data_IF_257937361233
#
_entry.id   IF_257937361233
#
_cell.length_a   1.000
_cell.length_b   1.000
_cell.length_c   1.000
_cell.angle_alpha   90.00
_cell.angle_beta   90.00
_cell.angle_gamma   90.00
#
_symmetry.space_group_name_H-M   'P 1'
#
loop_
_entity.id
_entity.type
_entity.pdbx_description
1 polymer ?
#
# COMPACT_ATOMS: atom_id res chain seq x y z
N UNK A 1 21.36 13.77 -33.79
CA UNK A 1 21.42 12.77 -32.88
C UNK A 1 21.28 12.88 -31.51
N UNK A 2 20.02 12.87 -30.74
CA UNK A 2 20.25 13.04 -29.33
C UNK A 2 20.17 11.09 -28.97
N UNK A 3 21.21 11.47 -28.39
CA UNK A 3 21.88 9.85 -27.61
C UNK A 3 20.50 9.34 -26.26
N UNK A 4 20.05 8.67 -26.17
CA UNK A 4 19.73 7.56 -25.04
C UNK A 4 18.68 8.79 -24.43
N UNK A 5 17.43 8.92 -24.60
CA UNK A 5 16.83 9.16 -23.71
C UNK A 5 16.32 7.79 -22.76
N UNK A 6 16.80 7.98 -21.93
CA UNK A 6 17.07 7.03 -20.14
C UNK A 6 15.84 6.52 -20.61
N UNK A 7 15.37 5.40 -20.39
CA UNK A 7 13.94 4.36 -20.16
C UNK A 7 12.77 5.37 -19.39
N UNK A 8 12.24 6.38 -20.16
CA UNK A 8 10.88 6.64 -19.12
C UNK A 8 10.17 5.32 -18.88
N UNK A 9 10.27 5.22 -17.09
CA UNK A 9 9.59 4.57 -16.81
C UNK A 9 8.20 4.18 -17.46
N UNK A 10 7.74 3.04 -17.84
CA UNK A 10 6.78 3.23 -18.26
C UNK A 10 5.27 3.00 -17.17
N UNK A 11 4.31 4.24 -17.72
CA UNK A 11 3.30 4.60 -17.31
C UNK A 11 2.72 3.32 -16.90
N UNK A 12 2.82 2.81 -15.94
CA UNK A 12 1.34 1.24 -15.62
C UNK A 12 0.63 2.04 -14.84
N UNK A 13 -0.95 1.99 -15.49
CA UNK A 13 -2.32 3.07 -14.81
C UNK A 13 -2.79 1.48 -14.50
N UNK A 14 -2.13 0.91 -13.06
CA UNK A 14 -2.88 0.11 -12.49
C UNK A 14 -2.40 0.87 -10.96
N UNK A 15 -4.12 1.27 -10.65
CA UNK A 15 -4.06 1.88 -9.37
C UNK A 15 -3.33 0.78 -8.22
N UNK A 16 -2.36 1.02 -7.78
CA UNK A 16 -1.24 0.04 -7.28
C UNK A 16 -2.07 -0.87 -5.90
N UNK A 17 -2.67 -1.98 -6.12
CA UNK A 17 -3.01 -3.19 -5.00
C UNK A 17 -1.81 -3.79 -4.82
N UNK A 18 -0.86 -3.11 -4.51
CA UNK A 18 0.88 -3.20 -4.22
C UNK A 18 0.72 -3.76 -2.86
N UNK A 19 0.93 -5.06 -2.49
CA UNK A 19 0.70 -5.52 -1.07
C UNK A 19 2.40 -6.15 -1.30
N UNK A 20 2.96 -6.54 0.01
CA UNK A 20 4.29 -6.98 0.55
C UNK A 20 4.62 -7.91 -0.07
N UNK A 21 3.34 -9.19 -0.66
CA UNK A 21 4.17 -10.24 -1.21
C UNK A 21 4.34 -9.79 -2.82
N UNK A 22 4.21 -8.81 -3.32
CA UNK A 22 4.36 -8.36 -4.74
C UNK A 22 5.70 -7.66 -4.58
N UNK A 23 6.26 -7.41 -4.11
CA UNK A 23 7.54 -6.98 -4.03
C UNK A 23 8.59 -7.81 -4.48
N UNK A 24 9.70 -7.13 -5.18
CA UNK A 24 10.57 -7.58 -6.00
C UNK A 24 11.62 -8.46 -5.29
N UNK A 25 12.10 -7.52 -3.87
CA UNK A 25 12.89 -8.15 -2.92
C UNK A 25 12.36 -7.85 -1.12
N UNK A 26 11.40 -8.87 -0.73
CA UNK A 26 10.78 -8.68 0.23
C UNK A 26 11.67 -8.26 1.70
N UNK A 27 12.86 -9.02 1.89
CA UNK A 27 14.54 -8.08 2.39
C UNK A 27 14.43 -6.48 2.36
N UNK A 28 14.49 -6.13 1.14
CA UNK A 28 14.77 -4.85 0.51
C UNK A 28 13.80 -3.92 -0.28
N UNK A 29 12.44 -3.88 0.00
CA UNK A 29 11.82 -3.27 -0.73
C UNK A 29 11.69 -1.70 -1.22
N UNK A 30 11.92 -1.30 -2.50
CA UNK A 30 12.31 0.05 -3.00
C UNK A 30 11.25 1.24 -2.36
N UNK A 31 11.52 1.99 -2.03
CA UNK A 31 10.91 3.69 -1.73
C UNK A 31 9.44 3.56 -2.84
N UNK A 32 9.28 3.44 -3.61
CA UNK A 32 8.19 2.81 -4.30
C UNK A 32 7.30 1.78 -4.13
N UNK A 33 7.82 0.59 -3.56
CA UNK A 33 7.29 -0.36 -3.47
C UNK A 33 6.54 -0.38 -2.23
N UNK A 34 6.95 0.49 -1.10
CA UNK A 34 6.43 0.86 0.22
C UNK A 34 5.23 2.07 0.09
N UNK A 35 5.72 3.14 -0.77
CA UNK A 35 4.90 4.15 -1.01
C UNK A 35 2.98 3.28 -1.85
N UNK A 36 3.40 3.02 -2.85
CA UNK A 36 2.38 2.09 -3.44
C UNK A 36 1.73 0.97 -2.15
N UNK A 37 2.27 0.54 -1.40
CA UNK A 37 1.32 -0.48 -0.27
C UNK A 37 0.68 0.26 0.66
N UNK A 38 1.24 1.85 0.90
CA UNK A 38 1.02 2.35 1.86
C UNK A 38 -0.36 3.22 1.72
N UNK A 39 -0.32 3.30 0.42
CA UNK A 39 -1.72 3.87 -0.49
C UNK A 39 -3.01 2.75 -0.88
N UNK A 40 -2.25 1.38 -0.63
CA UNK A 40 -3.41 0.78 -1.27
C UNK A 40 -3.82 0.46 -0.04
N UNK A 41 -3.19 0.42 1.10
CA UNK A 41 -3.67 0.68 2.56
C UNK A 41 -4.40 1.19 3.33
N UNK A 42 -4.23 2.59 3.01
CA UNK A 42 -5.01 3.76 2.78
C UNK A 42 -6.55 3.61 2.21
N UNK A 43 -6.59 3.04 1.13
CA UNK A 43 -7.72 2.63 0.05
C UNK A 43 -8.63 1.38 0.91
N UNK A 44 -7.36 0.71 1.54
CA UNK A 44 -8.74 -0.72 1.94
C UNK A 44 -9.40 -0.24 3.43
N UNK A 45 -8.73 1.02 4.10
CA UNK A 45 -8.90 1.95 5.46
C UNK A 45 -10.57 2.72 5.08
N UNK A 46 -10.16 3.32 3.81
CA UNK A 46 -11.49 3.86 3.72
C UNK A 46 -12.45 3.15 3.26
N UNK A 47 -12.39 1.99 2.14
CA UNK A 47 -13.47 1.08 2.07
C UNK A 47 -13.96 0.89 3.01
N UNK A 48 -13.26 0.15 4.02
CA UNK A 48 -13.73 -0.67 5.47
C UNK A 48 -14.39 0.91 6.09
N UNK A 49 -14.40 1.56 6.51
CA UNK A 49 -15.09 2.80 6.92
C UNK A 49 -16.09 2.70 6.41
N UNK A 50 -16.60 2.76 5.00
CA UNK A 50 -17.59 3.07 4.48
C UNK A 50 -18.88 1.84 4.64
N UNK A 51 -17.76 0.74 4.43
CA UNK A 51 -18.78 -0.24 4.80
C UNK A 51 -19.15 -0.49 5.83
N UNK A 52 -18.64 -0.32 6.91
CA UNK A 52 -19.12 0.01 8.35
C UNK A 52 -20.19 0.77 8.63
N UNK A 53 -20.15 2.04 7.60
CA UNK A 53 -21.13 3.23 7.65
C UNK A 53 -22.52 2.57 6.98
N UNK A 54 -21.93 1.69 6.01
CA UNK A 54 -23.23 1.60 5.26
C UNK A 54 -23.99 -0.31 5.70
N UNK A 55 -22.95 -0.49 6.96
CA UNK A 55 -23.90 -1.95 7.63
C UNK A 55 -23.67 -3.53 6.88
N UNK A 56 -22.35 -3.14 5.70
CA UNK A 56 -22.38 -3.89 5.27
C UNK A 56 -21.13 -5.13 5.77
N UNK A 57 -20.65 -4.95 6.97
CA UNK A 57 -20.21 -5.33 7.76
C UNK A 57 -20.45 -5.41 9.19
N UNK A 58 -20.20 -6.48 10.10
CA UNK A 58 -20.72 -6.00 11.35
C UNK A 58 -19.77 -5.53 12.19
N UNK A 59 -20.19 -4.48 13.39
CA UNK A 59 -19.22 -3.12 14.03
C UNK A 59 -18.16 -4.07 14.60
N UNK A 60 -18.29 -5.26 15.45
CA UNK A 60 -16.77 -5.27 15.69
C UNK A 60 -15.84 -5.78 14.96
N UNK A 61 -16.49 -6.84 13.61
CA UNK A 61 -15.21 -7.08 12.54
C UNK A 61 -14.67 -5.97 11.89
N UNK A 62 -15.99 -5.28 12.07
CA UNK A 62 -15.48 -3.81 10.79
C UNK A 62 -14.13 -2.82 11.60
N UNK A 63 -14.78 -2.97 13.02
CA UNK A 63 -13.61 -2.17 14.13
C UNK A 63 -12.11 -3.29 13.75
N UNK A 64 -12.57 -4.23 13.98
CA UNK A 64 -11.07 -5.18 13.93
C UNK A 64 -10.30 -4.81 12.96
N UNK A 65 -11.23 -5.19 11.44
CA UNK A 65 -10.02 -5.09 10.24
C UNK A 65 -9.63 -3.23 9.63
N UNK A 66 -10.34 -2.57 10.58
CA UNK A 66 -9.81 -1.00 10.84
C UNK A 66 -8.79 -1.17 11.66
N UNK A 67 -8.71 -1.80 12.59
CA UNK A 67 -7.12 -2.01 13.75
C UNK A 67 -5.74 -2.33 12.64
N UNK A 68 -6.39 -3.93 12.17
CA UNK A 68 -6.09 -4.64 11.45
C UNK A 68 -5.00 -3.67 10.28
N UNK A 69 -5.83 -3.12 9.34
CA UNK A 69 -5.11 -1.86 8.36
C UNK A 69 -4.19 -0.76 9.05
N UNK A 70 -4.85 -0.30 9.70
CA UNK A 70 -3.63 0.94 10.87
C UNK A 70 -2.54 0.19 11.22
N UNK A 71 -2.35 -0.67 11.86
CA UNK A 71 -1.46 -1.51 12.27
C UNK A 71 -0.63 -2.30 11.39
N UNK A 72 -1.17 -2.57 10.21
CA UNK A 72 -0.50 -2.86 9.01
C UNK A 72 0.13 -1.11 8.32
N UNK A 73 -0.53 -0.59 8.38
CA UNK A 73 -0.22 0.28 7.37
C UNK A 73 1.38 1.47 8.56
N UNK A 74 1.21 1.15 9.55
CA UNK A 74 2.25 1.56 10.82
C UNK A 74 3.92 0.87 10.25
N UNK A 75 3.43 -0.19 10.02
CA UNK A 75 4.51 -1.42 9.61
C UNK A 75 5.23 -0.90 8.76
N UNK A 76 4.40 -0.68 7.76
CA UNK A 76 5.16 -0.62 6.25
C UNK A 76 5.56 0.82 6.27
N UNK A 77 5.05 1.77 6.88
CA UNK A 77 5.55 2.88 7.03
C UNK A 77 7.29 3.07 7.93
N UNK A 78 7.04 2.46 8.92
CA UNK A 78 8.64 2.38 9.79
C UNK A 78 10.01 1.68 8.59
N UNK A 79 9.35 0.84 7.73
CA UNK A 79 10.64 0.53 7.06
C UNK A 79 11.25 1.84 6.10
N UNK A 80 10.30 3.05 6.07
CA UNK A 80 10.96 4.49 4.85
C UNK A 80 12.28 4.85 6.28
N UNK A 81 12.76 4.69 7.66
CA UNK A 81 13.20 4.99 8.36
C UNK A 81 13.82 3.78 9.11
N UNK A 82 13.85 2.63 8.13
CA UNK A 82 15.00 1.43 8.77
C UNK A 82 16.69 1.96 7.89
N UNK A 83 17.54 1.67 8.72
CA UNK A 83 18.84 1.62 7.87
C UNK A 83 18.61 0.61 6.49
N UNK A 84 19.66 1.09 5.70
CA UNK A 84 19.01 0.00 4.47
C UNK A 84 20.38 -0.14 4.13
#
# INVERSE_FOLDING_TARGET
MFEDDEKLIEFVPKYPHTLPQDWADTGNPTVYEISATLDTLKKMYADQVKDLSQGRVGTEIGEENLRNIATNYQSIKSILFEPR
#
